data_IF_787376759048
#
_entry.id   IF_787376759048
#
_cell.length_a   1.000
_cell.length_b   1.000
_cell.length_c   1.000
_cell.angle_alpha   90.00
_cell.angle_beta   90.00
_cell.angle_gamma   90.00
#
_symmetry.space_group_name_H-M   'P 1'
#
loop_
_entity.id
_entity.type
_entity.pdbx_description
1 polymer ?
#
# COMPACT_ATOMS: atom_id res chain seq x y z
N UNK A 1 4.49 -19.64 30.35
CA UNK A 1 4.43 -19.66 29.10
C UNK A 1 3.72 -18.30 29.20
N UNK A 2 5.18 -17.19 28.59
CA UNK A 2 4.58 -16.14 28.50
C UNK A 2 5.37 -15.49 27.10
N UNK A 3 4.10 -15.03 26.29
CA UNK A 3 4.67 -15.47 24.80
C UNK A 3 5.17 -13.62 24.33
N UNK A 4 6.55 -14.09 24.01
CA UNK A 4 7.57 -12.73 23.91
C UNK A 4 6.63 -11.85 22.86
N UNK A 5 6.21 -10.50 23.15
CA UNK A 5 5.97 -9.65 22.63
C UNK A 5 7.11 -9.14 21.13
N UNK A 6 6.99 -9.32 20.06
CA UNK A 6 8.00 -9.13 18.64
C UNK A 6 7.91 -8.14 18.52
N UNK A 7 8.80 -6.92 18.67
CA UNK A 7 8.57 -5.92 18.60
C UNK A 7 8.72 -5.34 16.93
N UNK A 8 7.21 -4.92 16.92
CA UNK A 8 7.23 -4.02 15.30
C UNK A 8 7.89 -2.88 15.13
N UNK A 9 9.24 -3.01 15.04
CA UNK A 9 10.49 -2.09 14.44
C UNK A 9 10.51 -1.95 13.22
N UNK A 10 9.61 -1.17 12.45
CA UNK A 10 9.65 -0.49 10.80
C UNK A 10 11.35 -0.50 11.16
N UNK A 11 12.16 -1.13 10.49
CA UNK A 11 13.72 -1.14 10.51
C UNK A 11 13.49 -0.99 8.90
N UNK A 12 13.69 0.54 8.66
CA UNK A 12 14.25 1.26 7.26
C UNK A 12 15.78 0.76 6.95
N UNK A 13 16.11 0.36 6.11
CA UNK A 13 17.79 -0.17 5.71
C UNK A 13 18.05 1.15 5.55
N UNK A 14 19.67 1.36 5.75
CA UNK A 14 20.56 2.15 5.97
C UNK A 14 20.96 1.63 4.70
N UNK A 15 20.94 2.87 3.62
CA UNK A 15 22.13 2.78 2.09
C UNK A 15 21.72 1.96 1.02
N UNK A 16 20.18 1.95 0.73
CA UNK A 16 19.54 1.53 -0.44
C UNK A 16 19.11 2.76 -1.60
N UNK A 17 19.84 2.29 -2.83
CA UNK A 17 19.38 3.18 -4.17
C UNK A 17 17.48 2.82 -4.00
N UNK A 18 16.87 2.85 -3.65
CA UNK A 18 14.94 2.47 -3.45
C UNK A 18 14.44 3.36 -4.64
N UNK A 19 14.34 3.13 -5.59
CA UNK A 19 13.52 3.59 -6.84
C UNK A 19 12.14 3.48 -6.71
N UNK A 20 11.76 2.44 -5.74
CA UNK A 20 9.96 1.84 -5.36
C UNK A 20 10.14 1.87 -4.20
N UNK A 21 8.61 3.10 -3.71
CA UNK A 21 8.34 2.94 -2.38
C UNK A 21 7.18 1.97 -2.27
N UNK A 22 7.48 1.40 -0.83
CA UNK A 22 6.01 0.30 -1.10
C UNK A 22 5.37 1.34 -0.26
N UNK A 23 4.00 0.97 -0.55
CA UNK A 23 2.86 1.33 0.77
C UNK A 23 1.84 0.62 1.27
N UNK A 24 1.24 0.68 2.41
CA UNK A 24 0.69 -0.45 2.82
C UNK A 24 -1.16 0.43 3.24
N UNK A 25 -1.61 -0.88 3.24
CA UNK A 25 -3.60 -0.10 3.14
C UNK A 25 -4.01 -1.24 3.59
N UNK A 26 -5.38 -1.46 4.58
CA UNK A 26 -6.37 -2.33 4.66
C UNK A 26 -7.60 -2.26 3.26
N UNK A 27 -7.73 -3.38 2.71
CA UNK A 27 -8.97 -3.62 1.75
C UNK A 27 -10.45 -2.82 1.96
N UNK A 28 -10.92 -1.84 1.38
CA UNK A 28 -12.15 -1.47 1.78
C UNK A 28 -13.45 -2.50 1.38
N UNK A 29 -13.00 -3.91 1.03
CA UNK A 29 -14.01 -4.74 0.78
C UNK A 29 -13.88 -5.66 2.06
N UNK A 30 -12.91 -6.43 2.62
CA UNK A 30 -12.86 -7.71 3.58
C UNK A 30 -12.12 -6.80 4.86
N UNK A 31 -11.11 -5.70 4.91
CA UNK A 31 -10.15 -5.53 6.00
C UNK A 31 -9.33 -5.62 6.15
N UNK A 32 -8.82 -6.76 5.53
CA UNK A 32 -7.43 -7.25 5.44
C UNK A 32 -5.93 -6.38 5.13
N UNK A 33 -5.00 -6.45 5.22
CA UNK A 33 -3.85 -5.93 5.31
C UNK A 33 -3.10 -6.09 3.47
N UNK A 34 -3.31 -4.95 2.82
CA UNK A 34 -2.60 -5.30 1.54
C UNK A 34 -1.40 -4.28 0.99
N UNK A 35 -0.95 -4.29 0.17
CA UNK A 35 0.49 -3.06 0.03
C UNK A 35 0.89 -3.38 -1.57
N UNK A 36 1.23 -2.15 -1.86
CA UNK A 36 1.47 -1.84 -3.49
C UNK A 36 2.62 -1.17 -3.37
N UNK A 37 3.20 -1.55 -4.26
CA UNK A 37 4.99 -0.70 -4.40
C UNK A 37 4.66 0.15 -5.75
N UNK A 38 4.83 1.53 -5.31
CA UNK A 38 4.56 2.38 -5.89
C UNK A 38 5.91 3.14 -6.83
N UNK A 39 5.81 3.72 -8.14
CA UNK A 39 6.67 3.94 -8.65
C UNK A 39 7.01 5.62 -8.73
N UNK A 40 7.84 6.05 -9.10
CA UNK A 40 7.90 8.19 -9.37
C UNK A 40 6.98 8.05 -10.49
N UNK A 41 6.61 7.34 -11.84
CA UNK A 41 5.67 7.58 -12.65
C UNK A 41 4.76 7.22 -12.41
N UNK A 42 4.40 6.70 -11.07
CA UNK A 42 2.70 6.40 -10.93
C UNK A 42 1.88 7.92 -10.56
N UNK A 43 2.60 8.66 -9.80
CA UNK A 43 2.48 9.81 -9.23
C UNK A 43 1.20 10.54 -10.16
N UNK A 44 0.16 10.87 -9.64
CA UNK A 44 -1.17 11.60 -10.60
C UNK A 44 -2.02 10.42 -11.00
N UNK A 45 -1.51 9.43 -10.80
CA UNK A 45 -2.23 8.07 -11.41
C UNK A 45 -3.73 7.36 -10.60
N UNK A 46 -4.22 6.82 -11.08
CA UNK A 46 -5.15 6.15 -10.32
C UNK A 46 -5.06 4.40 -10.88
N UNK A 47 -4.84 3.81 -10.11
CA UNK A 47 -4.70 2.19 -10.06
C UNK A 47 -5.59 1.28 -9.39
N UNK A 48 -5.74 0.67 -10.13
CA UNK A 48 -6.65 -0.65 -9.81
C UNK A 48 -5.52 -1.90 -9.36
N UNK A 49 -6.40 -2.14 -7.92
CA UNK A 49 -5.42 -3.56 -7.69
C UNK A 49 -6.59 -4.70 -7.26
N UNK A 50 -6.26 -5.89 -7.29
CA UNK A 50 -6.80 -6.91 -6.64
C UNK A 50 -6.53 -6.98 -5.06
N UNK A 51 -7.28 -7.22 -4.25
CA UNK A 51 -7.33 -7.50 -3.27
C UNK A 51 -6.57 -9.12 -2.99
N UNK A 52 -5.33 -9.15 -2.35
CA UNK A 52 -5.00 -10.37 -2.29
C UNK A 52 -5.58 -11.46 -1.46
N UNK A 53 -6.15 -11.19 -0.62
CA UNK A 53 -7.61 -12.03 -0.26
C UNK A 53 -8.53 -12.45 -0.46
N UNK A 54 -9.52 -11.00 -0.89
CA UNK A 54 -10.89 -11.43 -1.17
C UNK A 54 -11.02 -11.60 -2.49
N UNK A 55 -9.42 -11.24 -3.78
CA UNK A 55 -9.95 -10.81 -4.74
C UNK A 55 -10.67 -9.66 -5.33
N UNK A 56 -11.16 -8.56 -5.34
CA UNK A 56 -12.08 -7.55 -5.07
C UNK A 56 -11.31 -6.45 -5.52
N UNK A 57 -11.61 -5.61 -6.55
CA UNK A 57 -10.58 -4.32 -7.60
C UNK A 57 -10.85 -3.78 -6.44
N UNK A 58 -9.38 -2.83 -6.06
CA UNK A 58 -9.26 -1.85 -5.18
C UNK A 58 -8.73 -0.67 -6.01
N UNK A 59 -9.38 0.68 -5.95
CA UNK A 59 -9.26 1.77 -6.72
C UNK A 59 -7.94 2.64 -5.58
N UNK A 60 -6.74 2.53 -6.15
CA UNK A 60 -6.12 3.46 -5.45
C UNK A 60 -5.72 4.84 -6.07
N UNK A 61 -5.88 5.99 -5.55
CA UNK A 61 -5.44 7.33 -6.12
C UNK A 61 -4.16 7.82 -5.55
N UNK A 62 -3.16 8.30 -6.45
CA UNK A 62 -1.61 8.84 -5.83
C UNK A 62 -1.68 10.35 -6.31
N UNK A 63 -0.96 10.78 -4.94
CA UNK A 63 -0.93 11.65 -5.11
C UNK A 63 -0.07 12.26 -5.91
N UNK A 64 -0.44 13.62 -6.83
CA UNK A 64 0.29 14.34 -8.43
C UNK A 64 1.07 14.69 -7.24
N UNK A 65 1.70 15.51 -6.26
CA UNK A 65 3.04 16.50 -5.57
C UNK A 65 3.92 15.24 -5.23
N UNK A 66 3.54 14.08 -4.77
CA UNK A 66 4.67 13.32 -4.26
C UNK A 66 4.27 11.82 -4.31
N UNK A 67 3.68 11.28 -5.28
CA UNK A 67 3.72 9.73 -5.69
C UNK A 67 3.35 9.04 -4.75
N UNK A 68 2.69 9.40 -3.56
CA UNK A 68 2.34 8.93 -2.12
C UNK A 68 0.56 8.18 -2.53
N UNK A 69 0.35 7.02 -2.07
CA UNK A 69 -0.91 6.46 -2.11
C UNK A 69 -1.91 7.57 -1.01
N UNK A 70 -2.56 8.35 -1.68
CA UNK A 70 -3.94 9.31 -0.91
C UNK A 70 -4.96 8.96 -0.51
N UNK A 71 -5.72 8.44 -2.17
CA UNK A 71 -7.24 7.35 -1.53
C UNK A 71 -6.79 5.73 -2.11
N UNK A 72 -7.67 5.13 -0.96
CA UNK A 72 -8.14 3.74 -1.19
C UNK A 72 -9.67 3.74 -1.06
N UNK A 73 -9.92 3.52 -2.29
CA UNK A 73 -11.79 2.83 -2.62
C UNK A 73 -12.16 1.78 -3.43
N UNK A 74 -13.37 1.44 -3.38
CA UNK A 74 -13.72 0.30 -4.19
C UNK A 74 -13.73 1.16 -5.32
N UNK A 75 -13.42 0.17 -6.72
CA UNK A 75 -13.76 0.19 -7.96
C UNK A 75 -15.16 0.34 -8.04
N UNK A 76 -16.11 1.61 -8.87
CA UNK A 76 -16.55 2.28 -9.17
C UNK A 76 -17.94 2.71 -7.77
N UNK A 77 -17.33 2.98 -7.33
CA UNK A 77 -17.57 4.14 -5.92
C UNK A 77 -17.99 5.93 -6.75
#
# INVERSE_FOLDING_TARGET
MAVSRSEFTTTKPSNTLVLLEAAEFHCPWCGEPNGIELEPGDAGQILVQDCAVCCRPIELTLSAADGRLFRVAREGE
#
